data_IF_830461553770
#
_entry.id   IF_830461553770
#
_cell.length_a   1.000
_cell.length_b   1.000
_cell.length_c   1.000
_cell.angle_alpha   90.00
_cell.angle_beta   90.00
_cell.angle_gamma   90.00
#
_symmetry.space_group_name_H-M   'P 1'
#
loop_
_entity.id
_entity.type
_entity.pdbx_description
1 polymer ?
#
# COMPACT_ATOMS: atom_id res chain seq x y z
N UNK A 1 -24.64 58.57 -24.91
CA UNK A 1 -25.45 57.54 -24.19
C UNK A 1 -24.11 56.66 -24.34
N UNK A 2 -22.99 55.95 -23.61
CA UNK A 2 -22.05 55.10 -23.51
C UNK A 2 -22.38 53.90 -23.08
N UNK A 3 -23.05 52.52 -23.30
CA UNK A 3 -23.31 51.24 -22.95
C UNK A 3 -21.58 50.59 -22.24
N UNK A 4 -21.32 50.58 -20.96
CA UNK A 4 -20.26 49.95 -20.79
C UNK A 4 -20.93 48.46 -20.61
N UNK A 5 -20.28 47.09 -21.17
CA UNK A 5 -20.30 46.08 -21.59
C UNK A 5 -19.71 45.74 -20.19
N UNK A 6 -19.73 45.09 -19.28
CA UNK A 6 -19.52 44.28 -17.89
C UNK A 6 -19.21 43.03 -18.48
N UNK A 7 -17.97 42.84 -18.72
CA UNK A 7 -17.53 41.51 -19.12
C UNK A 7 -16.83 40.65 -17.87
N UNK A 8 -17.81 40.07 -16.91
CA UNK A 8 -17.82 39.16 -15.88
C UNK A 8 -16.76 38.21 -16.48
N UNK A 9 -15.94 37.66 -16.20
CA UNK A 9 -14.81 36.68 -16.52
C UNK A 9 -15.13 35.84 -14.97
N UNK A 10 -15.65 34.79 -15.43
CA UNK A 10 -16.00 33.36 -14.92
C UNK A 10 -14.83 32.73 -14.49
N UNK A 11 -14.23 33.00 -13.79
CA UNK A 11 -13.10 32.05 -13.05
C UNK A 11 -13.30 30.47 -12.97
N UNK A 12 -13.08 30.14 -13.45
CA UNK A 12 -14.08 27.99 -13.01
C UNK A 12 -12.35 27.84 -12.59
N UNK A 13 -12.46 27.71 -11.20
CA UNK A 13 -11.82 27.31 -10.05
C UNK A 13 -12.13 25.37 -10.60
N UNK A 14 -10.93 25.07 -11.23
CA UNK A 14 -10.79 23.82 -11.29
C UNK A 14 -10.71 23.04 -9.73
N UNK A 15 -11.07 22.88 -9.07
CA UNK A 15 -10.83 22.28 -8.07
C UNK A 15 -10.93 20.78 -8.15
N UNK A 16 -9.45 20.74 -7.99
CA UNK A 16 -8.60 19.02 -8.01
C UNK A 16 -8.86 18.80 -7.06
N UNK A 17 -10.09 17.61 -7.15
CA UNK A 17 -10.88 16.50 -6.31
C UNK A 17 -9.63 15.99 -5.94
N UNK A 18 -9.05 16.53 -4.54
CA UNK A 18 -8.05 15.31 -3.95
C UNK A 18 -8.83 14.50 -2.74
N UNK A 19 -8.45 13.55 -3.12
CA UNK A 19 -9.18 12.05 -2.27
C UNK A 19 -9.18 12.18 -1.10
N UNK A 20 -10.87 12.66 -0.61
CA UNK A 20 -11.12 13.22 0.53
C UNK A 20 -10.46 11.75 1.17
N UNK A 21 -9.20 11.98 2.59
CA UNK A 21 -9.68 10.88 3.27
C UNK A 21 -10.44 10.77 4.61
N UNK A 22 -10.78 9.87 4.94
CA UNK A 22 -11.89 9.13 6.70
C UNK A 22 -10.22 9.12 7.66
N UNK A 23 -11.11 9.44 8.64
CA UNK A 23 -10.06 8.56 9.70
C UNK A 23 -10.19 7.64 9.88
N UNK A 24 -9.02 6.94 9.82
CA UNK A 24 -8.59 5.39 10.06
C UNK A 24 -8.91 5.07 11.18
N UNK A 25 -8.79 5.59 12.25
CA UNK A 25 -9.03 5.48 13.79
C UNK A 25 -10.19 6.65 14.43
N UNK A 26 -10.74 6.34 15.37
CA UNK A 26 -11.33 7.38 16.15
C UNK A 26 -10.46 7.41 17.83
N UNK A 27 -9.33 6.94 17.97
CA UNK A 27 -8.35 7.44 18.62
C UNK A 27 -7.09 6.95 17.90
N UNK A 28 -6.21 7.42 18.01
CA UNK A 28 -4.64 6.99 17.06
C UNK A 28 -4.08 6.82 18.06
N UNK A 29 -3.67 5.18 17.99
CA UNK A 29 -2.99 4.90 18.82
C UNK A 29 -1.27 4.93 18.71
N UNK A 30 -0.34 4.96 19.77
CA UNK A 30 1.24 5.32 19.46
C UNK A 30 1.68 6.53 18.69
N UNK A 31 1.06 7.39 19.20
CA UNK A 31 0.38 8.76 18.76
C UNK A 31 1.05 9.94 19.94
N UNK A 32 1.66 11.01 19.37
CA UNK A 32 2.24 12.25 20.25
C UNK A 32 1.23 13.29 19.85
N UNK A 33 -0.02 14.34 20.44
CA UNK A 33 -0.37 15.07 20.05
C UNK A 33 0.77 16.49 19.95
N UNK A 34 1.06 16.40 18.80
CA UNK A 34 1.79 17.55 18.23
C UNK A 34 1.43 17.86 17.31
N UNK A 35 1.84 19.48 16.58
CA UNK A 35 1.27 19.90 15.64
C UNK A 35 1.29 18.99 14.14
N UNK A 36 0.25 19.14 13.28
CA UNK A 36 0.10 18.19 12.34
C UNK A 36 0.82 19.01 10.97
N UNK A 37 1.89 18.25 10.44
CA UNK A 37 2.90 19.26 9.28
C UNK A 37 2.87 18.61 8.25
N UNK A 38 1.48 17.29 7.88
CA UNK A 38 1.05 16.94 6.47
C UNK A 38 1.54 18.08 5.27
N UNK A 39 2.47 17.55 4.75
CA UNK A 39 2.17 18.45 3.31
C UNK A 39 1.99 17.76 1.70
N UNK A 40 1.05 18.21 0.95
CA UNK A 40 1.25 17.34 -0.30
C UNK A 40 1.83 18.76 -1.59
N UNK A 41 2.73 17.93 -2.74
CA UNK A 41 3.12 18.59 -3.43
C UNK A 41 2.41 17.99 -5.18
N UNK A 42 2.02 18.52 -5.67
CA UNK A 42 1.62 18.20 -6.88
C UNK A 42 2.43 18.77 -8.48
N UNK A 43 2.67 17.76 -8.90
CA UNK A 43 4.27 18.15 -10.08
C UNK A 43 3.41 17.07 -10.78
N UNK A 44 2.39 17.25 -11.31
CA UNK A 44 1.32 15.79 -12.34
C UNK A 44 1.62 14.77 -11.38
N UNK A 45 1.68 14.38 -10.45
CA UNK A 45 1.31 13.63 -9.45
C UNK A 45 1.10 13.90 -7.75
N UNK A 46 0.19 13.34 -7.04
CA UNK A 46 0.28 13.92 -5.79
C UNK A 46 1.12 12.89 -4.83
N UNK A 47 2.09 13.85 -4.10
CA UNK A 47 2.99 13.29 -3.16
C UNK A 47 2.66 14.00 -1.79
N UNK A 48 2.13 13.18 -0.98
CA UNK A 48 2.47 13.43 0.43
C UNK A 48 2.99 13.26 1.23
N UNK A 49 3.64 13.90 2.24
CA UNK A 49 4.83 14.18 2.82
C UNK A 49 4.40 14.10 4.02
N UNK A 50 5.60 13.88 5.43
CA UNK A 50 4.63 14.22 7.02
C UNK A 50 3.86 13.90 7.59
N UNK A 51 2.53 12.38 7.13
CA UNK A 51 1.57 12.22 7.54
C UNK A 51 1.59 11.97 9.21
N UNK A 52 1.33 12.46 10.17
CA UNK A 52 0.93 12.23 11.62
C UNK A 52 -0.58 11.56 11.35
N UNK A 53 -1.52 12.26 10.90
CA UNK A 53 -3.02 11.80 11.14
C UNK A 53 -3.01 10.22 10.12
N UNK A 54 -3.33 9.18 10.27
CA UNK A 54 -3.86 8.04 9.17
C UNK A 54 -5.14 8.18 8.89
N UNK A 55 -5.56 8.21 7.35
CA UNK A 55 -6.64 7.99 7.36
C UNK A 55 -6.63 7.15 5.98
N UNK A 56 -8.09 6.92 5.06
CA UNK A 56 -7.59 5.80 4.08
C UNK A 56 -9.16 6.94 3.02
N UNK A 57 -8.89 6.45 1.43
CA UNK A 57 -10.61 6.47 0.94
C UNK A 57 -10.70 5.74 0.26
N UNK A 58 -11.92 5.05 0.40
CA UNK A 58 -12.63 4.05 -0.22
C UNK A 58 -13.67 4.15 -1.50
N UNK A 59 -12.94 3.19 -2.43
CA UNK A 59 -13.40 2.92 -3.74
C UNK A 59 -14.22 1.97 -3.90
N UNK A 60 -15.65 2.61 -4.40
CA UNK A 60 -16.37 1.06 -4.74
C UNK A 60 -16.78 1.11 -5.84
N UNK A 61 -16.74 -0.47 -6.03
CA UNK A 61 -16.58 -1.22 -7.66
C UNK A 61 -18.44 -1.23 -7.44
N UNK A 62 -19.64 -0.82 -7.16
CA UNK A 62 -20.38 -1.09 -6.98
C UNK A 62 -20.75 -1.73 -5.84
N UNK A 63 -22.55 -1.81 -5.61
CA UNK A 63 -23.06 -1.97 -4.43
C UNK A 63 -24.02 -3.69 -4.90
N UNK A 64 -24.18 -4.20 -5.56
CA UNK A 64 -25.27 -5.29 -6.31
C UNK A 64 -24.80 -6.36 -5.21
N UNK A 65 -23.53 -7.15 -5.24
CA UNK A 65 -22.68 -8.33 -4.35
C UNK A 65 -21.73 -8.40 -3.67
N UNK A 66 -21.33 -9.08 -2.53
CA UNK A 66 -20.05 -8.81 -1.98
C UNK A 66 -19.20 -9.31 -3.09
N UNK A 67 -18.38 -8.33 -2.67
CA UNK A 67 -16.71 -8.30 -3.72
C UNK A 67 -15.11 -8.26 -3.23
N UNK A 68 -14.12 -9.27 -3.60
CA UNK A 68 -13.12 -8.57 -2.74
C UNK A 68 -12.94 -7.03 -2.54
N UNK A 69 -11.87 -7.19 -1.90
CA UNK A 69 -10.96 -5.51 -1.46
C UNK A 69 -9.94 -5.38 -2.01
N UNK A 70 -9.13 -4.94 -2.21
CA UNK A 70 -7.97 -4.58 -2.06
C UNK A 70 -7.32 -3.30 -0.88
N UNK A 71 -6.61 -3.41 -0.50
CA UNK A 71 -6.06 -2.21 0.97
C UNK A 71 -4.80 -1.46 0.16
N UNK A 72 -4.23 -0.44 -0.63
CA UNK A 72 -3.56 0.24 -1.37
C UNK A 72 -2.40 0.90 -0.36
N UNK A 73 -1.52 0.36 -0.40
CA UNK A 73 -0.36 0.80 0.42
C UNK A 73 0.71 1.66 -0.78
N UNK A 74 0.45 3.09 -1.11
CA UNK A 74 1.48 3.48 -1.65
C UNK A 74 2.88 3.30 -1.42
N UNK A 75 3.98 3.75 -2.37
CA UNK A 75 5.26 3.79 -2.28
C UNK A 75 5.61 5.08 -1.70
N UNK A 76 6.67 5.21 -1.87
CA UNK A 76 7.84 6.69 -1.45
C UNK A 76 8.92 6.35 -0.08
N UNK A 77 9.33 5.05 -0.10
CA UNK A 77 10.71 5.01 0.87
C UNK A 77 10.07 5.56 2.28
N UNK A 78 9.19 5.40 2.95
CA UNK A 78 8.85 5.83 4.23
C UNK A 78 8.73 7.57 4.25
N UNK A 79 9.03 8.04 3.35
CA UNK A 79 8.97 9.50 3.19
C UNK A 79 8.05 10.34 2.84
N UNK A 80 7.27 9.71 1.86
CA UNK A 80 6.02 10.02 1.17
C UNK A 80 5.47 9.03 1.02
N UNK A 81 4.03 9.53 0.50
CA UNK A 81 3.09 8.65 -0.47
C UNK A 81 3.01 9.07 -1.65
N UNK A 82 3.16 8.03 -2.29
CA UNK A 82 3.08 8.63 -4.00
C UNK A 82 1.46 8.07 -4.44
N UNK A 83 0.43 8.86 -3.78
CA UNK A 83 -0.67 8.29 -3.01
C UNK A 83 -1.64 8.52 -4.70
N UNK A 84 -1.01 9.41 -5.80
CA UNK A 84 -1.82 9.29 -6.70
C UNK A 84 -1.59 8.29 -8.22
N UNK A 85 -0.64 8.18 -8.51
CA UNK A 85 0.47 6.59 -9.32
C UNK A 85 0.10 5.53 -8.66
N UNK A 86 0.41 5.48 -7.30
CA UNK A 86 0.29 3.96 -6.58
C UNK A 86 -0.60 4.26 -5.76
N UNK A 87 -1.71 4.98 -5.44
CA UNK A 87 -2.93 4.72 -4.86
C UNK A 87 -4.31 5.33 -5.80
N UNK A 88 -4.48 6.21 -6.37
CA UNK A 88 -6.20 6.17 -6.48
C UNK A 88 -6.32 5.64 -7.96
N UNK A 89 -5.35 6.10 -8.66
CA UNK A 89 -5.23 5.60 -9.66
C UNK A 89 -5.05 3.78 -9.90
N UNK A 90 -4.50 3.55 -9.12
CA UNK A 90 -4.46 1.98 -8.78
C UNK A 90 -5.95 1.52 -8.56
N UNK A 91 -6.83 2.48 -7.56
CA UNK A 91 -7.65 2.44 -6.93
C UNK A 91 -9.04 2.11 -8.14
N UNK A 92 -9.07 3.06 -9.04
CA UNK A 92 -9.69 3.28 -10.20
C UNK A 92 -9.73 1.96 -10.98
N UNK A 93 -8.32 1.53 -11.09
CA UNK A 93 -7.91 0.04 -12.14
C UNK A 93 -9.14 -0.53 -11.51
N UNK A 94 -8.83 -1.31 -10.24
CA UNK A 94 -9.39 -2.40 -8.93
C UNK A 94 -10.91 -2.20 -9.86
N UNK A 95 -11.38 -1.23 -9.12
CA UNK A 95 -12.88 -0.89 -9.32
C UNK A 95 -13.16 -1.70 -11.17
N UNK A 96 -12.60 -0.74 -11.93
CA UNK A 96 -13.15 -1.53 -12.89
C UNK A 96 -13.02 -2.86 -13.41
N UNK A 97 -12.79 -3.47 -12.98
CA UNK A 97 -12.28 -5.15 -13.19
C UNK A 97 -13.25 -5.78 -11.59
N UNK A 98 -14.23 -5.05 -10.91
CA UNK A 98 -15.18 -5.36 -9.86
C UNK A 98 -14.31 -5.97 -8.82
N UNK A 99 -13.36 -5.25 -8.51
CA UNK A 99 -12.65 -5.17 -6.68
C UNK A 99 -12.96 -3.91 -6.13
N UNK A 100 -13.48 -3.64 -4.94
CA UNK A 100 -13.32 -2.73 -4.45
C UNK A 100 -12.00 -2.27 -3.59
N UNK A 101 -11.85 -1.40 -3.46
CA UNK A 101 -10.07 -0.35 -3.26
C UNK A 101 -10.42 0.26 -2.08
N UNK A 102 -8.99 0.30 -1.21
CA UNK A 102 -9.13 1.11 0.18
C UNK A 102 -7.78 1.78 -0.05
N UNK A 103 -7.18 2.81 -0.55
CA UNK A 103 -5.83 3.49 -0.46
C UNK A 103 -5.70 4.06 1.01
N UNK A 104 -4.72 3.46 1.47
CA UNK A 104 -4.54 3.83 3.01
C UNK A 104 -3.40 4.87 3.28
N UNK A 105 -4.02 6.06 3.54
CA UNK A 105 -2.73 7.10 3.69
C UNK A 105 -2.28 6.69 5.42
N UNK A 106 -1.15 6.10 5.13
CA UNK A 106 -0.31 5.51 6.10
C UNK A 106 0.51 6.44 7.08
N UNK A 107 0.48 6.40 8.42
CA UNK A 107 1.61 7.09 8.73
C UNK A 107 3.30 7.24 8.00
N UNK A 108 3.46 8.56 7.93
CA UNK A 108 5.29 8.52 7.97
C UNK A 108 5.76 8.19 9.03
N UNK A 109 7.09 7.48 9.21
CA UNK A 109 7.40 7.05 10.42
C UNK A 109 8.43 8.44 10.72
N UNK A 110 8.09 8.87 12.57
CA UNK A 110 8.46 10.33 12.88
C UNK A 110 8.54 10.47 14.04
N UNK A 111 10.01 10.78 14.52
CA UNK A 111 10.35 10.57 16.33
C UNK A 111 9.38 12.01 17.01
N UNK A 112 8.73 13.00 16.04
CA UNK A 112 7.92 13.70 16.78
C UNK A 112 6.75 13.36 17.06
N UNK A 113 5.91 12.64 16.18
CA UNK A 113 4.63 11.94 16.05
C UNK A 113 4.18 10.78 16.67
N UNK A 114 5.55 10.07 16.78
CA UNK A 114 4.88 8.35 17.24
C UNK A 114 6.28 8.05 18.48
N UNK A 115 5.65 7.40 19.98
CA UNK A 115 6.75 7.41 20.60
C UNK A 115 7.24 5.70 20.29
N UNK A 116 7.09 4.90 19.04
CA UNK A 116 7.72 3.89 18.74
C UNK A 116 6.96 3.88 17.12
N UNK A 117 7.63 4.74 16.57
CA UNK A 117 8.17 5.19 14.63
C UNK A 117 8.11 4.06 13.76
N UNK A 118 8.27 3.14 14.24
CA UNK A 118 8.71 1.66 13.74
C UNK A 118 7.98 0.98 13.25
N UNK A 119 6.62 1.04 14.72
CA UNK A 119 5.18 -0.24 14.47
C UNK A 119 3.75 1.20 13.62
N UNK A 120 4.28 2.50 13.53
CA UNK A 120 3.31 2.60 13.21
C UNK A 120 2.46 3.00 11.90
N UNK A 121 3.08 2.42 10.72
CA UNK A 121 2.24 1.39 9.33
C UNK A 121 1.93 0.41 9.73
N UNK A 122 2.72 -0.49 10.24
CA UNK A 122 1.87 -1.71 10.40
C UNK A 122 0.68 -1.68 11.31
N UNK A 123 0.59 -0.89 12.81
CA UNK A 123 -0.49 -0.54 12.81
C UNK A 123 -1.47 0.09 12.31
N UNK A 124 -1.67 0.99 11.32
CA UNK A 124 -2.32 1.56 10.40
C UNK A 124 -2.67 0.49 9.24
N UNK A 125 -1.80 -0.13 8.86
CA UNK A 125 -2.38 -1.02 7.75
C UNK A 125 -2.82 -2.62 8.51
N UNK A 126 -3.03 -3.08 9.84
CA UNK A 126 -3.53 -4.19 10.42
C UNK A 126 -5.12 -3.14 10.26
N UNK A 127 -5.12 -2.12 10.84
CA UNK A 127 -6.40 -1.33 10.79
C UNK A 127 -7.16 -1.26 10.21
N UNK A 128 -6.38 -1.07 8.97
CA UNK A 128 -7.22 -0.90 7.38
C UNK A 128 -7.74 -2.13 7.21
N UNK A 129 -7.30 -3.47 7.25
CA UNK A 129 -8.12 -4.76 7.07
C UNK A 129 -8.96 -5.03 7.87
N UNK A 130 -8.38 -4.58 9.42
CA UNK A 130 -10.27 -4.73 10.31
C UNK A 130 -11.28 -4.11 9.81
N UNK A 131 -11.09 -2.45 9.68
CA UNK A 131 -12.09 -1.52 9.04
C UNK A 131 -12.48 -2.18 8.03
N UNK A 132 -11.94 -2.56 6.77
CA UNK A 132 -12.91 -3.17 5.86
C UNK A 132 -13.79 -4.34 6.40
N UNK A 133 -13.69 -5.10 7.21
CA UNK A 133 -13.90 -6.13 7.61
C UNK A 133 -15.04 -5.84 8.87
N UNK A 134 -14.98 -4.84 9.17
CA UNK A 134 -15.69 -4.65 9.97
C UNK A 134 -17.09 -3.57 9.40
N UNK A 135 -16.78 -3.00 8.03
CA UNK A 135 -17.52 -2.57 7.58
C UNK A 135 -18.09 -3.71 6.81
N UNK A 136 -17.50 -5.08 5.97
CA UNK A 136 -18.09 -5.91 4.92
C UNK A 136 -19.33 -5.77 4.46
N UNK A 137 -20.39 -5.65 5.42
CA UNK A 137 -21.83 -5.75 5.06
C UNK A 137 -22.31 -4.40 4.27
N UNK A 138 -21.80 -3.51 5.03
CA UNK A 138 -22.18 -1.99 4.60
C UNK A 138 -21.83 -1.28 2.83
N UNK A 139 -20.23 -2.12 3.31
CA UNK A 139 -19.47 -2.12 1.65
C UNK A 139 -20.03 -2.81 0.87
N UNK A 140 -20.72 -3.66 1.15
CA UNK A 140 -20.30 -5.09 -0.05
C UNK A 140 -19.37 -5.62 -0.22
N UNK A 141 -18.49 -5.96 1.06
CA UNK A 141 -17.01 -6.35 0.45
C UNK A 141 -17.25 -8.28 1.46
N UNK A 142 -16.62 -9.13 0.36
CA UNK A 142 -16.22 -10.15 0.46
C UNK A 142 -15.35 -10.45 2.11
N UNK A 143 -15.59 -10.81 3.42
CA UNK A 143 -14.80 -10.52 4.65
C UNK A 143 -13.60 -11.47 4.43
N UNK A 144 -13.60 -12.79 3.01
CA UNK A 144 -12.58 -13.63 2.91
C UNK A 144 -11.86 -13.22 1.50
N UNK A 145 -11.92 -12.47 1.26
CA UNK A 145 -11.41 -11.73 -0.05
C UNK A 145 -10.53 -10.11 0.31
N UNK A 146 -10.22 -10.35 1.17
CA UNK A 146 -9.63 -8.92 1.73
C UNK A 146 -8.19 -8.73 1.30
N UNK A 147 -7.45 -8.08 0.66
CA UNK A 147 -6.55 -8.24 -0.20
C UNK A 147 -5.40 -6.98 0.35
N UNK A 148 -4.15 -7.24 0.82
CA UNK A 148 -3.58 -6.10 0.67
C UNK A 148 -2.32 -5.92 -0.76
N UNK A 149 -2.34 -4.54 -1.37
CA UNK A 149 -0.62 -4.58 -1.91
C UNK A 149 -0.35 -3.42 -1.63
N UNK A 150 1.03 -3.45 -2.55
CA UNK A 150 1.64 -1.89 -1.61
C UNK A 150 2.94 -1.89 -3.12
N UNK A 151 3.40 -1.08 -3.46
CA UNK A 151 4.86 -0.26 -4.24
C UNK A 151 5.92 -0.23 -3.49
N UNK A 152 7.09 -0.35 -3.42
CA UNK A 152 8.59 0.39 -3.24
C UNK A 152 8.64 -0.39 -1.61
N UNK A 153 8.49 0.89 -0.67
CA UNK A 153 8.39 0.78 0.76
C UNK A 153 6.85 1.12 1.01
N UNK A 154 5.51 0.94 0.78
CA UNK A 154 4.34 -0.03 0.50
C UNK A 154 4.32 -1.25 0.27
N UNK A 155 5.41 -1.70 -0.63
CA UNK A 155 5.50 -2.72 -0.84
C UNK A 155 5.94 -3.83 0.18
N UNK A 156 6.81 -3.14 1.17
CA UNK A 156 7.29 -4.12 2.78
C UNK A 156 6.21 -3.72 3.33
N UNK A 157 5.18 -2.58 3.89
CA UNK A 157 4.56 -2.31 4.61
C UNK A 157 3.71 -3.93 4.42
N UNK A 158 3.09 -4.07 2.98
CA UNK A 158 2.00 -4.76 2.54
C UNK A 158 2.73 -6.21 2.70
N UNK A 159 3.89 -6.44 2.56
CA UNK A 159 4.57 -7.84 3.17
C UNK A 159 4.71 -7.78 4.29
N UNK A 160 5.37 -6.83 5.24
CA UNK A 160 5.44 -6.87 6.88
C UNK A 160 3.82 -7.25 7.04
N UNK A 161 3.09 -6.46 6.71
CA UNK A 161 1.46 -7.32 7.35
C UNK A 161 1.07 -8.69 6.87
N UNK A 162 1.60 -9.12 5.86
CA UNK A 162 1.50 -10.78 5.43
C UNK A 162 2.27 -11.63 6.01
N UNK A 163 3.54 -11.30 6.76
CA UNK A 163 4.12 -12.10 7.54
C UNK A 163 3.74 -11.99 9.09
N UNK A 164 3.59 -10.87 9.72
CA UNK A 164 3.26 -10.35 10.99
C UNK A 164 1.46 -10.25 11.64
N UNK A 165 0.72 -10.58 10.34
CA UNK A 165 -0.16 -11.01 10.94
C UNK A 165 -0.49 -11.20 12.33
N UNK A 166 -0.35 -12.20 12.91
CA UNK A 166 -0.24 -12.93 14.21
C UNK A 166 0.33 -11.65 15.28
N UNK A 167 1.05 -10.77 15.41
CA UNK A 167 1.66 -10.00 15.90
C UNK A 167 1.02 -8.49 16.05
N UNK A 168 -0.15 -8.74 16.89
CA UNK A 168 -0.75 -7.70 17.02
C UNK A 168 -0.83 -6.40 17.79
N UNK A 169 -0.60 -5.01 16.38
CA UNK A 169 0.20 -3.96 17.33
C UNK A 169 -1.36 -2.65 17.51
N UNK A 170 -2.49 -3.40 17.31
CA UNK A 170 -3.62 -2.60 17.56
C UNK A 170 -4.36 -3.04 18.65
N UNK A 171 -5.02 -2.75 19.13
CA UNK A 171 -6.24 -2.22 20.13
C UNK A 171 -7.94 -3.09 20.07
N UNK A 172 -7.98 -2.33 18.65
CA UNK A 172 -9.45 -2.28 18.27
C UNK A 172 -9.31 -3.80 17.71
N UNK A 173 -11.22 -3.98 18.31
CA UNK A 173 -11.32 -5.29 17.87
C UNK A 173 -10.58 -6.60 17.66
N UNK A 174 -10.27 -7.41 18.47
CA UNK A 174 -9.43 -8.28 18.81
C UNK A 174 -9.94 -9.18 17.68
N UNK A 175 -10.99 -9.63 17.94
CA UNK A 175 -12.22 -10.63 17.30
C UNK A 175 -12.01 -10.99 15.73
N UNK A 176 -11.30 -9.63 14.81
CA UNK A 176 -11.51 -9.49 14.17
C UNK A 176 -10.39 -9.71 13.17
N UNK A 177 -9.76 -11.18 12.43
CA UNK A 177 -8.80 -11.04 11.87
C UNK A 177 -8.16 -9.87 11.06
N UNK A 178 -6.87 -9.65 11.36
CA UNK A 178 -5.64 -8.49 10.48
C UNK A 178 -5.04 -9.23 9.40
N UNK A 179 -5.15 -10.53 9.59
CA UNK A 179 -4.33 -11.13 8.25
C UNK A 179 -5.09 -11.12 6.48
N UNK A 180 -3.79 -10.46 5.66
CA UNK A 180 -4.93 -10.28 4.60
C UNK A 180 -5.24 -11.80 3.97
N UNK A 181 -6.17 -11.89 2.43
CA UNK A 181 -6.43 -12.72 2.15
C UNK A 181 -5.47 -13.45 0.64
N UNK A 182 -4.83 -12.20 0.77
CA UNK A 182 -4.17 -12.53 -0.67
C UNK A 182 -3.08 -11.06 -0.81
N UNK A 183 -2.15 -10.91 -1.13
CA UNK A 183 -0.93 -10.05 -1.43
C UNK A 183 -0.68 -9.21 -2.64
N UNK A 184 -0.11 -8.34 -3.40
CA UNK A 184 -0.09 -8.00 -4.69
C UNK A 184 1.21 -7.09 -4.80
N UNK A 185 2.49 -7.28 -5.00
CA UNK A 185 3.43 -6.46 -4.42
C UNK A 185 4.23 -5.66 -5.68
N UNK A 186 4.20 -4.38 -5.46
CA UNK A 186 4.72 -3.95 -7.15
C UNK A 186 6.93 -3.40 -6.60
N UNK A 187 7.42 -4.30 -7.18
CA UNK A 187 9.33 -3.78 -6.82
C UNK A 187 9.01 -3.44 -5.47
N UNK A 188 8.80 -4.40 -4.45
CA UNK A 188 8.76 -4.41 -3.01
C UNK A 188 10.09 -4.17 -2.47
N UNK A 189 10.27 -3.35 -1.52
CA UNK A 189 11.38 -3.35 -0.61
C UNK A 189 10.56 -4.78 0.32
N UNK A 190 11.33 -5.67 0.52
CA UNK A 190 11.75 -6.77 1.43
C UNK A 190 12.44 -7.12 2.53
N UNK A 191 13.57 -6.90 2.13
CA UNK A 191 14.64 -7.10 3.21
C UNK A 191 15.83 -5.97 3.73
N UNK A 192 15.63 -5.84 5.18
CA UNK A 192 16.67 -4.60 5.49
C UNK A 192 17.77 -5.26 6.01
N UNK A 193 18.21 -6.38 5.90
CA UNK A 193 19.93 -6.99 6.12
C UNK A 193 20.29 -7.37 4.45
N UNK A 194 19.84 -7.94 3.75
CA UNK A 194 20.47 -8.34 2.36
C UNK A 194 19.72 -7.76 1.10
N UNK A 195 20.22 -6.77 0.45
CA UNK A 195 19.78 -6.66 -0.43
C UNK A 195 19.05 -4.94 -0.33
N UNK A 196 18.98 -4.56 1.24
CA UNK A 196 18.33 -3.73 1.64
C UNK A 196 18.24 -2.24 0.52
N UNK A 197 17.09 -1.63 0.49
CA UNK A 197 16.82 -0.38 0.03
C UNK A 197 17.55 0.30 1.65
N UNK A 198 18.24 1.12 1.57
CA UNK A 198 19.34 1.53 2.78
C UNK A 198 17.79 2.97 2.96
N UNK A 199 17.47 3.59 2.37
CA UNK A 199 16.76 4.88 2.13
C UNK A 199 15.25 4.66 3.35
N UNK A 200 14.39 3.57 2.79
CA UNK A 200 12.95 2.95 3.57
C UNK A 200 13.77 2.39 4.75
N UNK A 201 14.62 1.43 5.02
CA UNK A 201 15.18 1.25 6.47
C UNK A 201 15.57 2.13 7.55
N UNK A 202 16.44 3.61 6.94
CA UNK A 202 16.72 4.19 7.52
C UNK A 202 15.43 5.40 8.32
N UNK A 203 14.63 5.51 7.27
CA UNK A 203 13.53 6.43 7.42
C UNK A 203 12.63 5.68 8.37
N UNK A 204 12.50 4.39 8.14
CA UNK A 204 11.73 3.42 9.36
C UNK A 204 12.19 2.87 10.69
N UNK A 205 13.21 2.91 10.57
CA UNK A 205 13.87 2.04 11.29
C UNK A 205 14.55 3.35 12.46
N UNK A 206 15.31 4.11 11.67
CA UNK A 206 16.24 5.11 12.25
C UNK A 206 17.92 4.83 11.86
N UNK A 207 18.98 5.67 12.31
CA UNK A 207 20.12 5.41 12.00
C UNK A 207 20.71 4.60 12.85
N UNK A 208 20.50 4.25 13.67
CA UNK A 208 20.76 3.14 14.65
C UNK A 208 20.55 1.99 15.03
N UNK A 209 20.06 1.42 13.76
CA UNK A 209 19.07 0.29 13.38
C UNK A 209 20.23 -1.21 14.01
N UNK A 210 19.37 -1.86 14.82
CA UNK A 210 20.34 -2.54 15.17
C UNK A 210 19.81 -4.48 14.12
N UNK A 211 20.95 -5.13 14.51
CA UNK A 211 20.46 -6.22 13.56
C UNK A 211 18.96 -7.02 14.19
N UNK A 212 18.33 -7.30 14.68
CA UNK A 212 17.54 -7.66 15.87
C UNK A 212 16.13 -6.86 14.97
N UNK A 213 16.35 -5.28 15.15
CA UNK A 213 15.06 -4.55 13.97
C UNK A 213 15.47 -4.85 12.52
N UNK A 214 16.86 -4.92 12.08
CA UNK A 214 16.71 -5.41 10.25
C UNK A 214 16.22 -6.66 10.28
N UNK A 215 16.05 -7.70 11.23
CA UNK A 215 15.84 -8.93 11.10
C UNK A 215 14.32 -9.22 11.30
N UNK A 216 13.64 -8.38 11.93
CA UNK A 216 12.10 -8.02 12.37
C UNK A 216 11.68 -8.09 10.83
N UNK A 217 12.20 -6.50 10.39
CA UNK A 217 12.19 -6.10 9.06
C UNK A 217 12.29 -7.00 8.02
N UNK A 218 12.73 -7.77 7.84
CA UNK A 218 13.33 -8.65 6.35
C UNK A 218 12.25 -9.68 6.13
N UNK A 219 11.22 -9.01 5.72
CA UNK A 219 10.08 -10.25 5.46
C UNK A 219 10.17 -11.41 5.23
N UNK A 220 10.87 -11.82 4.07
CA UNK A 220 11.66 -13.11 3.60
C UNK A 220 11.75 -13.72 5.03
N UNK A 221 12.40 -14.22 6.26
CA UNK A 221 12.50 -14.37 7.79
C UNK A 221 11.16 -15.11 7.76
N UNK A 222 10.51 -14.55 7.92
CA UNK A 222 9.14 -14.29 8.76
C UNK A 222 8.01 -15.20 8.36
N UNK A 223 8.14 -15.44 6.63
CA UNK A 223 7.24 -16.43 5.59
C UNK A 223 6.90 -18.02 6.84
N UNK A 224 5.79 -18.26 6.74
CA UNK A 224 5.35 -19.61 7.28
C UNK A 224 3.92 -20.14 6.27
N UNK A 225 3.90 -21.19 6.63
CA UNK A 225 2.81 -21.69 6.06
C UNK A 225 1.06 -21.11 5.77
N UNK A 226 1.21 -19.98 6.67
CA UNK A 226 -0.35 -19.39 7.11
C UNK A 226 0.04 -17.83 6.38
N UNK A 227 0.76 -18.12 5.27
CA UNK A 227 1.52 -16.32 4.70
C UNK A 227 0.67 -16.24 3.57
N UNK A 228 0.12 -15.23 3.65
CA UNK A 228 -1.02 -15.17 1.93
C UNK A 228 -0.42 -15.43 1.03
N UNK A 229 -1.09 -16.19 0.22
CA UNK A 229 -0.86 -16.35 -1.48
C UNK A 229 -0.66 -14.94 -2.50
N UNK A 230 0.96 -14.71 -3.02
CA UNK A 230 1.34 -13.21 -3.76
C UNK A 230 1.46 -13.31 -5.34
N UNK A 231 1.19 -11.79 -5.51
CA UNK A 231 1.78 -11.85 -6.91
C UNK A 231 2.90 -10.71 -6.29
N UNK A 232 3.70 -10.43 -7.56
CA UNK A 232 4.99 -9.93 -7.02
C UNK A 232 4.94 -9.23 -8.98
N UNK A 233 5.36 -7.81 -9.28
CA UNK A 233 6.06 -7.47 -10.03
C UNK A 233 7.07 -6.92 -9.65
N UNK A 234 8.17 -6.79 -11.11
CA UNK A 234 9.75 -6.20 -11.11
C UNK A 234 10.56 -5.87 -12.18
N UNK A 235 11.58 -5.26 -12.35
CA UNK A 235 11.70 -5.03 -13.41
C UNK A 235 13.31 -5.57 -12.98
N UNK A 236 14.15 -5.98 -13.93
CA UNK A 236 15.94 -6.29 -13.49
C UNK A 236 16.44 -5.44 -13.34
N UNK A 237 16.42 -4.59 -14.19
CA UNK A 237 17.23 -3.26 -14.41
C UNK A 237 17.02 -1.97 -13.43
N UNK A 238 16.37 -2.41 -12.08
CA UNK A 238 15.63 -1.50 -11.34
C UNK A 238 17.01 -1.34 -9.90
N UNK A 239 17.85 0.06 -10.04
CA UNK A 239 18.99 0.63 -9.46
C UNK A 239 18.22 1.00 -7.75
N UNK A 240 17.37 1.21 -7.57
CA UNK A 240 16.32 1.85 -6.25
C UNK A 240 16.01 0.49 -5.57
N UNK A 241 15.40 -0.70 -5.84
CA UNK A 241 15.47 -1.75 -5.06
C UNK A 241 15.62 -2.69 -6.03
N UNK A 242 16.99 -3.57 -5.67
CA UNK A 242 17.17 -4.72 -6.40
C UNK A 242 16.12 -5.72 -6.42
N UNK A 243 16.15 -6.07 -7.55
CA UNK A 243 15.03 -7.47 -8.06
C UNK A 243 14.97 -8.55 -6.90
N UNK A 244 16.37 -8.94 -6.29
CA UNK A 244 16.61 -9.75 -5.19
C UNK A 244 15.85 -9.91 -4.09
N UNK A 245 15.34 -8.84 -3.84
CA UNK A 245 14.13 -8.40 -2.93
C UNK A 245 13.18 -9.42 -3.36
N UNK A 246 12.34 -9.24 -4.33
CA UNK A 246 11.29 -10.13 -4.49
C UNK A 246 11.61 -11.62 -4.82
N UNK A 247 12.83 -12.10 -5.58
CA UNK A 247 13.29 -13.70 -5.58
C UNK A 247 13.74 -14.22 -4.36
N UNK A 248 14.05 -13.08 -3.40
CA UNK A 248 14.35 -14.22 -1.78
C UNK A 248 13.02 -14.31 -1.21
N UNK A 249 12.05 -13.20 -1.78
CA UNK A 249 10.65 -13.64 -0.69
C UNK A 249 9.83 -14.43 -1.48
N UNK A 250 9.51 -14.71 -2.96
CA UNK A 250 9.18 -15.66 -3.74
C UNK A 250 9.60 -17.39 -2.82
N UNK A 251 10.95 -16.74 -2.94
CA UNK A 251 11.45 -18.43 -2.94
C UNK A 251 11.08 -18.79 -1.36
N UNK A 252 10.95 -17.85 -0.43
CA UNK A 252 10.67 -18.17 0.61
C UNK A 252 8.96 -18.46 0.98
N UNK A 253 8.10 -18.02 0.23
CA UNK A 253 6.91 -18.38 -0.17
C UNK A 253 6.79 -19.61 -0.33
N UNK A 254 7.45 -20.41 -1.62
CA UNK A 254 7.46 -21.39 -2.37
C UNK A 254 7.93 -22.11 -1.13
N UNK A 255 8.84 -22.28 -0.78
CA UNK A 255 9.85 -23.03 0.48
C UNK A 255 8.74 -23.49 1.68
N UNK A 256 7.95 -22.48 1.91
CA UNK A 256 6.79 -22.85 2.88
C UNK A 256 5.43 -23.43 2.16
N UNK A 257 5.87 -23.80 1.05
CA UNK A 257 4.21 -24.09 0.46
C UNK A 257 3.02 -23.16 -0.21
N UNK A 258 3.50 -22.19 -0.03
CA UNK A 258 2.21 -21.06 0.10
C UNK A 258 2.65 -20.82 -1.55
N UNK A 259 1.84 -20.50 -2.37
CA UNK A 259 1.79 -19.87 -3.94
C UNK A 259 2.06 -18.85 -4.03
N UNK A 260 3.38 -18.51 -4.67
CA UNK A 260 3.41 -17.58 -5.25
C UNK A 260 3.95 -16.81 -6.89
N UNK A 261 3.32 -15.95 -7.35
CA UNK A 261 3.89 -16.10 -8.81
C UNK A 261 4.41 -14.54 -9.23
N UNK A 262 5.66 -14.19 -10.00
CA UNK A 262 6.65 -13.36 -9.99
C UNK A 262 6.91 -13.23 -11.36
N UNK A 263 6.22 -11.51 -12.00
CA UNK A 263 6.38 -11.66 -13.36
C UNK A 263 7.21 -10.30 -13.25
N UNK A 264 8.53 -10.79 -14.20
CA UNK A 264 9.58 -9.67 -14.30
C UNK A 264 9.85 -9.00 -15.49
N UNK A 265 9.92 -8.10 -15.32
CA UNK A 265 10.44 -7.04 -16.89
C UNK A 265 11.79 -7.05 -17.22
N UNK A 266 12.48 -7.22 -18.09
CA UNK A 266 13.77 -7.13 -18.36
C UNK A 266 13.86 -5.70 -18.41
N UNK A 267 13.79 -4.88 -18.63
CA UNK A 267 13.98 -3.32 -18.38
C UNK A 267 12.45 -2.94 -18.00
N UNK A 268 12.50 -1.46 -17.14
CA UNK A 268 11.42 -0.74 -16.49
C UNK A 268 12.04 -0.03 -15.31
N UNK A 269 13.18 -0.19 -14.70
CA UNK A 269 13.68 0.80 -13.48
C UNK A 269 12.75 0.58 -12.22
N UNK A 270 12.83 1.05 -11.79
CA UNK A 270 11.71 1.75 -10.35
C UNK A 270 10.33 2.50 -10.54
N UNK A 271 9.74 2.49 -10.24
CA UNK A 271 8.19 3.22 -9.71
C UNK A 271 7.42 3.21 -10.93
N UNK A 272 7.22 2.42 -11.99
CA UNK A 272 6.58 2.36 -13.21
C UNK A 272 5.03 2.29 -12.80
N UNK A 273 4.44 2.39 -11.48
CA UNK A 273 3.52 2.24 -11.39
C UNK A 273 2.36 0.88 -12.09
N UNK A 274 1.15 1.13 -12.80
CA UNK A 274 0.66 0.19 -13.65
C UNK A 274 0.93 0.04 -15.05
N UNK A 275 2.18 1.35 -15.25
CA UNK A 275 2.49 1.13 -16.81
C UNK A 275 4.11 1.01 -16.96
N UNK A 276 4.67 0.13 -17.11
CA UNK A 276 5.71 0.23 -17.31
C UNK A 276 6.06 0.32 -19.56
N UNK A 277 6.51 1.57 -19.75
CA UNK A 277 6.63 2.34 -20.49
C UNK A 277 7.63 1.57 -22.10
N UNK A 278 8.38 0.39 -20.88
CA UNK A 278 9.65 0.07 -21.92
C UNK A 278 8.88 -1.43 -22.40
N UNK A 279 8.21 -1.88 -21.99
CA UNK A 279 7.92 -3.30 -22.43
C UNK A 279 5.94 -2.84 -23.25
N UNK A 280 5.85 -3.90 -24.09
CA UNK A 280 4.41 -4.22 -24.63
C UNK A 280 4.03 -4.93 -23.53
N UNK A 281 4.50 -5.83 -22.90
CA UNK A 281 3.58 -6.92 -21.68
C UNK A 281 3.21 -5.95 -20.81
N UNK A 282 1.93 -6.50 -20.40
CA UNK A 282 1.10 -5.71 -19.06
C UNK A 282 0.99 -6.55 -17.97
N UNK A 283 2.23 -6.05 -16.65
CA UNK A 283 1.78 -7.36 -15.81
C UNK A 283 0.57 -6.67 -15.02
N UNK A 284 -0.47 -5.89 -15.48
CA UNK A 284 -1.75 -5.81 -15.03
C UNK A 284 -2.85 -7.26 -15.60
N UNK A 285 -2.21 -7.25 -16.51
CA UNK A 285 -3.18 -8.39 -17.15
C UNK A 285 -2.37 -9.51 -16.68
N UNK A 286 -1.79 -9.91 -16.56
CA UNK A 286 -1.07 -11.09 -15.59
C UNK A 286 -1.26 -11.19 -14.24
N UNK A 287 -1.87 -10.46 -13.38
CA UNK A 287 -1.97 -10.01 -12.19
C UNK A 287 -3.92 -10.49 -12.33
N UNK A 288 -4.34 -9.74 -13.52
CA UNK A 288 -5.62 -10.04 -13.40
C UNK A 288 -6.06 -11.61 -13.71
N UNK A 289 -5.50 -12.44 -14.21
CA UNK A 289 -5.04 -13.42 -14.55
C UNK A 289 -5.07 -14.57 -13.61
N UNK A 290 -3.80 -13.98 -12.40
CA UNK A 290 -3.57 -14.39 -11.67
C UNK A 290 -4.44 -14.45 -10.23
N UNK A 291 -5.65 -13.38 -10.24
CA UNK A 291 -6.93 -13.07 -9.58
C UNK A 291 -7.69 -13.89 -9.72
N UNK A 292 -8.11 -14.12 -11.11
CA UNK A 292 -8.97 -15.24 -11.42
C UNK A 292 -8.78 -16.70 -11.36
N UNK A 293 -7.12 -17.22 -11.27
CA UNK A 293 -6.80 -18.79 -11.69
C UNK A 293 -7.01 -18.90 -9.57
N UNK A 294 -6.99 -17.66 -9.18
CA UNK A 294 -6.63 -18.09 -7.46
C UNK A 294 -8.53 -17.80 -6.63
N UNK A 295 -9.48 -17.65 -7.87
CA UNK A 295 -10.75 -17.29 -7.66
C UNK A 295 -11.10 -16.29 -6.85
N UNK A 296 -10.37 -14.84 -6.86
CA UNK A 296 -10.58 -13.57 -6.24
C UNK A 296 -11.27 -13.37 -6.60
N UNK A 297 -11.50 -13.27 -8.20
CA UNK A 297 -12.08 -12.72 -9.03
C UNK A 297 -12.80 -13.98 -10.10
N UNK A 298 -13.86 -13.27 -10.86
CA UNK A 298 -14.45 -14.60 -11.71
C UNK A 298 -13.99 -14.28 -12.78
#
# INVERSE_FOLDING_TARGET
MKKYISTILTLSLMQLAFAQYNPLYKKIPNYIDAPDEESSAIDGVLRISKVSIPGYAFFSAGNDDPKPCVIICPGGGYRILASEHEGTDVAKYFNSIGIHALVLKYRIPSDDHQPDKKIAPLQDAQRAVQLVREHAKDWKVDPKKVGIMGFSAGGHLASSLAVHYDDIKIKENNKISVRPDFQILGYPVISFSKFSHVGSRKNLLGKDSTESMMNYFSNELHVNSNTPIAFLVHAKDDKVVPIENSFIYVDALKSNGVEAELFVYETGGHGFGMINKTSSESWINAMKSWLQKNKIIQ
#
